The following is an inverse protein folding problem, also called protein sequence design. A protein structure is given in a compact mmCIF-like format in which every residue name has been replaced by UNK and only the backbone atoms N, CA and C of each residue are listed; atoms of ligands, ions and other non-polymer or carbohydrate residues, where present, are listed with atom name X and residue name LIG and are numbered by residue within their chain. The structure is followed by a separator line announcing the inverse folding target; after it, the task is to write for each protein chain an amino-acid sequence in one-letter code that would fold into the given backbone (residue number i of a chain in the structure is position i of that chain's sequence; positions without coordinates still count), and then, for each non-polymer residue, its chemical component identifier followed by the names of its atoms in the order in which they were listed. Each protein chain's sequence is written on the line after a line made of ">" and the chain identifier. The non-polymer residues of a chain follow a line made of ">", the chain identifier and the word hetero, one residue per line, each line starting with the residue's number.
data_IF_718001847584
#
_entry.id   IF_718001847584
#
_cell.length_a   1.000
_cell.length_b   1.000
_cell.length_c   1.000
_cell.angle_alpha   90.00
_cell.angle_beta   90.00
_cell.angle_gamma   90.00
#
_symmetry.space_group_name_H-M   'P 1'
#
loop_
_entity.id
_entity.type
_entity.pdbx_description
1 polymer ?
#
# COMPACT_ATOMS: atom_id res chain seq x y z
N UNK A 1 5.29 -13.71 -21.99
CA UNK A 1 3.99 -13.19 -22.13
C UNK A 1 4.04 -11.62 -21.82
N UNK A 2 3.34 -10.86 -22.77
CA UNK A 2 3.49 -9.13 -22.38
C UNK A 2 1.88 -9.00 -21.10
N UNK A 3 2.23 -8.55 -20.29
CA UNK A 3 1.56 -7.46 -19.61
C UNK A 3 1.02 -6.49 -19.67
N UNK A 4 -0.05 -6.35 -19.75
CA UNK A 4 -1.03 -5.23 -20.23
C UNK A 4 -1.73 -4.19 -18.83
N UNK A 5 -1.61 -3.24 -18.98
CA UNK A 5 -3.05 -2.63 -18.12
C UNK A 5 -3.64 -1.51 -18.76
N UNK A 6 -5.07 -2.14 -18.36
CA UNK A 6 -6.76 -1.37 -19.22
C UNK A 6 -6.89 -0.32 -17.82
N UNK A 7 -6.95 0.82 -17.65
CA UNK A 7 -8.30 1.54 -16.96
C UNK A 7 -9.34 1.43 -17.36
N UNK A 8 -9.81 0.58 -16.79
CA UNK A 8 -11.47 0.16 -16.53
C UNK A 8 -11.96 1.54 -16.59
N UNK A 9 -11.83 2.74 -16.14
CA UNK A 9 -12.76 3.99 -15.80
C UNK A 9 -11.27 5.20 -16.20
N UNK A 10 -12.43 6.23 -16.89
CA UNK A 10 -11.45 7.50 -17.26
C UNK A 10 -11.51 8.53 -15.79
N UNK A 11 -12.25 8.30 -15.08
CA UNK A 11 -12.76 8.60 -13.24
C UNK A 11 -11.82 7.75 -12.36
N UNK A 12 -11.24 8.53 -11.51
CA UNK A 12 -11.08 7.93 -10.16
C UNK A 12 -11.89 7.41 -9.42
N UNK A 13 -11.93 6.46 -8.81
CA UNK A 13 -12.76 5.52 -7.82
C UNK A 13 -13.19 6.18 -6.37
N UNK A 14 -11.97 6.94 -6.27
CA UNK A 14 -11.71 7.59 -4.86
C UNK A 14 -11.23 9.10 -5.19
N UNK A 15 -11.76 10.28 -5.03
CA UNK A 15 -11.35 11.89 -5.24
C UNK A 15 -10.80 12.22 -3.75
N UNK A 16 -9.88 12.82 -3.01
CA UNK A 16 -9.77 13.40 -2.46
C UNK A 16 -9.71 14.83 -3.25
N UNK A 17 -10.09 15.83 -2.17
CA UNK A 17 -9.88 17.08 -2.17
C UNK A 17 -10.31 17.96 -0.86
N UNK A 18 -10.01 19.21 -0.77
CA UNK A 18 -10.43 20.19 0.31
C UNK A 18 -12.23 20.17 0.46
N UNK A 19 -12.54 19.47 2.00
CA UNK A 19 -13.99 19.95 2.01
C UNK A 19 -14.63 18.01 1.83
N UNK A 20 -13.56 17.17 0.60
CA UNK A 20 -13.94 15.87 0.73
C UNK A 20 -14.48 15.30 2.39
N UNK A 21 -14.91 13.83 2.20
CA UNK A 21 -15.05 13.10 3.33
C UNK A 21 -13.80 12.52 3.41
N UNK A 22 -12.52 12.41 2.39
CA UNK A 22 -11.59 12.27 2.65
C UNK A 22 -10.36 13.02 3.34
N UNK A 23 -10.48 14.11 2.72
CA UNK A 23 -9.47 15.27 3.07
C UNK A 23 -8.70 15.36 2.17
N UNK A 24 -7.65 16.08 1.94
CA UNK A 24 -7.12 16.58 0.16
C UNK A 24 -5.36 15.30 0.20
N UNK A 25 -5.59 14.10 0.98
CA UNK A 25 -4.51 13.29 0.04
C UNK A 25 -5.25 11.79 0.77
N UNK A 26 -5.17 10.92 -0.14
CA UNK A 26 -5.24 9.43 -0.16
C UNK A 26 -4.11 8.54 -0.60
N UNK A 27 -3.54 7.58 0.33
CA UNK A 27 -2.26 6.33 0.10
C UNK A 27 -2.51 5.12 0.48
N UNK A 28 -1.71 4.33 -0.11
CA UNK A 28 -1.42 3.37 0.47
C UNK A 28 -2.94 2.18 0.34
N UNK A 29 -3.36 1.88 -1.06
CA UNK A 29 -4.62 1.27 -1.34
C UNK A 29 -4.62 -0.28 -0.43
N UNK A 30 -5.74 -0.69 0.39
CA UNK A 30 -5.52 -2.16 0.37
C UNK A 30 -7.16 -2.49 -0.20
N UNK A 31 -7.29 -3.94 -0.75
CA UNK A 31 -8.60 -4.16 -1.32
C UNK A 31 -8.75 -5.51 -0.95
N UNK A 32 -9.92 -6.02 -0.47
CA UNK A 32 -9.80 -7.75 -0.32
C UNK A 32 -11.65 -7.40 -0.90
N UNK A 33 -11.84 -8.44 -0.97
CA UNK A 33 -13.69 -8.71 -1.61
C UNK A 33 -13.51 -9.62 -0.05
N UNK A 34 -14.76 -8.86 0.53
CA UNK A 34 -15.33 -9.19 1.80
C UNK A 34 -15.90 -11.01 2.04
N UNK A 35 -14.76 -11.83 3.06
CA UNK A 35 -15.44 -13.38 3.06
C UNK A 35 -16.50 -13.15 2.99
N UNK A 36 -16.92 -14.59 2.66
CA UNK A 36 -18.40 -15.25 2.95
C UNK A 36 -18.79 -15.27 4.47
N UNK A 37 -17.40 -15.77 5.47
CA UNK A 37 -17.56 -15.68 6.59
C UNK A 37 -17.49 -14.78 7.82
N UNK A 38 -17.48 -13.55 7.15
CA UNK A 38 -17.28 -12.29 7.42
C UNK A 38 -18.53 -11.60 8.11
N UNK A 39 -19.36 -11.78 9.39
CA UNK A 39 -20.11 -11.24 10.13
C UNK A 39 -20.31 -9.63 9.46
N UNK A 40 -22.10 -9.87 9.17
CA UNK A 40 -22.64 -8.88 9.27
C UNK A 40 -22.19 -7.82 7.76
N UNK A 41 -21.59 -8.40 6.62
CA UNK A 41 -20.88 -7.71 5.65
C UNK A 41 -21.39 -7.11 5.58
N UNK A 42 -20.76 -5.62 5.08
CA UNK A 42 -21.51 -4.44 4.15
C UNK A 42 -21.55 -4.10 3.33
N UNK A 43 -20.90 -4.69 2.24
CA UNK A 43 -20.14 -4.55 1.14
C UNK A 43 -19.80 -5.99 0.13
N UNK A 44 -19.75 -6.07 -0.82
CA UNK A 44 -19.17 -7.35 -2.06
C UNK A 44 -17.32 -6.59 -1.10
N UNK A 45 -17.16 -5.52 -1.20
CA UNK A 45 -15.65 -5.23 -1.06
C UNK A 45 -15.42 -3.79 -0.15
N UNK A 46 -13.96 -3.88 0.41
CA UNK A 46 -13.78 -3.11 1.32
C UNK A 46 -12.17 -2.61 1.40
N UNK A 47 -12.49 -1.44 0.54
CA UNK A 47 -10.89 -0.99 0.27
C UNK A 47 -10.71 0.07 1.29
N UNK A 48 -9.27 -0.56 1.98
CA UNK A 48 -8.63 0.48 3.27
C UNK A 48 -8.02 1.48 2.49
N UNK A 49 -7.41 2.23 2.77
CA UNK A 49 -6.21 3.76 2.59
C UNK A 49 -5.95 4.50 3.34
N UNK A 50 -4.91 5.16 3.78
CA UNK A 50 -5.23 6.29 4.24
C UNK A 50 -5.00 7.30 4.02
N UNK A 51 -3.91 8.45 4.95
CA UNK A 51 -3.54 9.65 4.34
C UNK A 51 -2.70 9.55 4.88
N UNK A 52 -1.57 10.41 3.93
CA UNK A 52 0.36 10.47 4.77
C UNK A 52 0.79 11.15 5.85
N UNK A 53 -0.12 11.86 6.36
CA UNK A 53 -0.03 12.65 8.06
C UNK A 53 -1.30 12.05 8.79
N UNK A 54 -1.77 11.12 8.28
CA UNK A 54 -3.53 10.89 8.52
C UNK A 54 -3.38 10.33 9.95
N UNK A 55 -4.19 10.17 11.18
CA UNK A 55 -4.37 9.68 12.32
C UNK A 55 -5.07 8.55 12.68
N UNK A 56 -5.74 8.08 11.20
CA UNK A 56 -6.37 6.58 11.43
C UNK A 56 -6.46 6.55 9.69
N UNK A 57 -6.94 4.68 9.90
CA UNK A 57 -7.04 4.16 8.49
C UNK A 57 -8.28 3.92 8.21
N UNK A 58 -8.88 4.63 6.97
CA UNK A 58 -9.92 4.29 6.43
C UNK A 58 -11.17 3.73 5.99
N UNK A 59 -11.81 3.68 5.49
CA UNK A 59 -12.32 2.21 4.92
C UNK A 59 -13.36 3.02 3.41
N UNK A 60 -13.21 2.09 2.68
CA UNK A 60 -14.60 2.94 1.93
C UNK A 60 -15.16 1.46 1.01
N UNK A 61 -16.33 1.08 0.78
CA UNK A 61 -17.52 0.11 0.75
C UNK A 61 -18.06 -0.17 -0.50
N UNK A 62 -18.18 -0.98 -1.67
CA UNK A 62 -18.70 -0.77 -2.51
C UNK A 62 -18.76 -2.43 -2.89
N UNK A 63 -20.10 -2.79 -3.62
CA UNK A 63 -21.01 -3.81 -4.12
C UNK A 63 -20.41 -4.12 -5.81
N UNK A 64 -19.06 -3.51 -6.35
CA UNK A 64 -19.14 -3.14 -7.48
C UNK A 64 -17.63 -2.16 -7.60
N UNK A 65 -16.54 -2.67 -8.28
CA UNK A 65 -15.29 -2.15 -8.50
C UNK A 65 -14.92 -0.82 -9.21
N UNK A 66 -16.39 -0.56 -9.77
CA UNK A 66 -15.93 0.83 -10.15
C UNK A 66 -17.17 1.44 -9.41
N UNK A 67 -17.56 0.90 -8.50
CA UNK A 67 -18.75 1.92 -7.23
C UNK A 67 -19.73 1.92 -7.54
N UNK A 68 -20.75 2.80 -6.57
CA UNK A 68 -20.41 3.29 -5.85
C UNK A 68 -19.30 3.03 -4.53
N UNK A 69 -18.20 3.96 -4.39
CA UNK A 69 -17.50 3.77 -3.27
C UNK A 69 -18.19 5.00 -1.90
N UNK A 70 -18.80 4.31 -0.75
CA UNK A 70 -19.33 4.58 0.07
C UNK A 70 -18.12 4.75 1.39
N UNK A 71 -17.85 5.92 1.57
CA UNK A 71 -16.87 6.20 3.16
C UNK A 71 -17.23 5.28 4.37
N UNK A 72 -16.94 4.56 5.02
CA UNK A 72 -17.12 4.13 6.31
C UNK A 72 -17.22 5.62 7.23
N UNK A 73 -18.12 5.85 8.05
CA UNK A 73 -17.78 7.24 8.76
C UNK A 73 -16.09 6.70 9.95
N UNK A 74 -15.54 7.90 9.91
CA UNK A 74 -14.33 8.15 11.18
C UNK A 74 -13.67 6.44 11.11
N UNK A 75 -13.57 5.85 10.34
CA UNK A 75 -12.75 5.53 9.78
C UNK A 75 -12.62 3.88 10.70
N UNK A 76 -11.57 3.20 10.51
CA UNK A 76 -11.47 1.61 11.41
C UNK A 76 -10.64 1.19 12.44
N UNK A 77 -9.61 2.47 12.22
CA UNK A 77 -8.05 2.18 13.01
C UNK A 77 -7.86 3.60 13.25
N UNK A 78 -7.33 3.77 14.41
CA UNK A 78 -6.66 4.95 14.78
C UNK A 78 -5.44 4.95 15.69
N UNK A 79 -4.70 6.19 15.22
CA UNK A 79 -2.77 6.06 15.93
C UNK A 79 -3.58 6.11 17.38
N UNK A 80 -4.63 6.83 18.22
CA UNK A 80 -4.92 6.83 19.77
C UNK A 80 -4.93 5.36 20.01
N UNK A 81 -5.40 4.44 18.91
CA UNK A 81 -5.55 2.90 19.86
C UNK A 81 -4.42 1.89 20.01
N UNK A 82 -2.84 2.70 19.51
CA UNK A 82 -1.73 2.02 19.06
C UNK A 82 -0.71 2.59 19.90
N UNK A 83 0.26 1.86 20.14
CA UNK A 83 1.46 2.24 21.51
C UNK A 83 2.52 3.27 20.45
N UNK A 84 1.74 3.87 19.41
CA UNK A 84 3.07 4.70 18.52
C UNK A 84 2.32 6.25 19.19
N UNK A 85 3.62 7.27 19.58
CA UNK A 85 3.35 9.06 19.80
C UNK A 85 1.96 9.39 19.20
N UNK A 86 1.58 10.14 19.97
CA UNK A 86 0.14 11.05 19.59
C UNK A 86 0.93 12.60 19.00
N UNK A 87 2.02 12.90 19.36
CA UNK A 87 2.84 14.23 19.63
C UNK A 87 4.20 13.80 18.47
N UNK A 88 4.38 14.83 17.80
CA UNK A 88 5.74 14.63 17.22
C UNK A 88 7.33 14.77 18.23
N UNK A 89 7.75 13.30 18.65
CA UNK A 89 8.63 12.80 19.51
C UNK A 89 9.94 14.29 19.45
N UNK A 90 10.40 14.34 21.10
CA UNK A 90 11.66 15.41 21.28
C UNK A 90 12.87 14.58 20.94
N UNK A 91 13.48 14.33 19.24
CA UNK A 91 14.48 13.83 19.25
C UNK A 91 14.89 14.80 17.66
N UNK A 92 15.74 14.70 16.99
CA UNK A 92 16.21 15.46 15.34
C UNK A 92 15.92 15.44 14.47
N UNK A 93 15.02 15.96 13.69
CA UNK A 93 14.64 15.91 12.34
C UNK A 93 15.59 15.01 11.58
N UNK A 94 15.25 14.18 10.85
CA UNK A 94 16.39 13.26 10.01
C UNK A 94 16.43 13.80 8.69
N UNK A 95 17.92 13.93 8.15
CA UNK A 95 18.54 14.37 7.74
C UNK A 95 17.72 15.10 6.24
N UNK A 96 17.28 14.12 5.43
CA UNK A 96 16.58 14.31 4.16
C UNK A 96 14.87 15.50 4.85
N UNK A 97 15.03 15.29 5.66
CA UNK A 97 13.69 16.28 6.13
C UNK A 97 14.46 18.04 6.28
N UNK A 98 16.07 17.57 7.34
CA UNK A 98 16.68 19.14 7.22
C UNK A 98 17.12 19.81 6.10
N UNK A 99 17.52 18.82 4.96
CA UNK A 99 17.78 18.85 3.36
C UNK A 99 16.85 20.00 2.63
N UNK A 100 15.53 19.10 2.81
CA UNK A 100 14.05 20.28 2.49
C UNK A 100 13.20 20.93 3.14
N UNK A 101 14.21 21.67 4.29
CA UNK A 101 13.16 22.47 5.39
C UNK A 101 12.06 22.14 5.90
N UNK A 102 11.50 20.82 6.02
CA UNK A 102 10.17 20.30 6.42
C UNK A 102 10.30 20.13 7.58
N UNK A 103 9.42 19.11 8.30
CA UNK A 103 9.82 18.15 9.44
C UNK A 103 9.39 16.72 8.95
N UNK A 104 10.17 16.08 9.26
CA UNK A 104 10.14 14.28 9.07
C UNK A 104 9.49 14.06 9.97
N UNK A 105 9.21 14.52 11.33
CA UNK A 105 8.71 13.75 12.65
C UNK A 105 6.90 13.78 12.90
N UNK A 106 6.56 13.60 11.83
CA UNK A 106 4.69 13.43 12.14
C UNK A 106 4.66 12.39 12.24
N UNK A 107 3.69 12.36 13.66
CA UNK A 107 2.98 11.05 14.45
C UNK A 107 1.52 10.92 13.15
N UNK A 108 1.83 9.91 12.50
CA UNK A 108 1.21 9.00 12.20
C UNK A 108 0.36 7.68 11.73
N UNK A 109 -0.21 7.19 11.16
CA UNK A 109 -0.31 5.64 10.99
C UNK A 109 -1.01 5.57 9.12
N UNK A 110 -0.28 5.05 8.46
CA UNK A 110 -0.42 4.87 6.89
C UNK A 110 0.01 3.48 6.60
N UNK A 111 -1.05 3.53 5.09
CA UNK A 111 -0.15 2.24 4.00
C UNK A 111 -0.34 0.84 4.63
N UNK A 112 -1.76 0.77 4.96
CA UNK A 112 -2.35 -0.46 5.16
C UNK A 112 -2.08 -1.50 4.46
N UNK A 113 -2.16 -3.09 4.69
CA UNK A 113 -2.13 -4.26 3.43
C UNK A 113 -2.99 -5.01 4.78
N UNK A 114 -4.28 -5.16 4.09
CA UNK A 114 -5.00 -5.96 4.73
C UNK A 114 -5.02 -7.24 3.34
N UNK A 115 -5.24 -8.47 4.50
CA UNK A 115 -5.07 -10.05 4.21
C UNK A 115 -6.12 -10.67 5.10
N UNK A 116 -6.34 -11.67 4.40
CA UNK A 116 -7.10 -12.53 4.99
C UNK A 116 -6.84 -14.01 5.07
N UNK A 117 -7.02 -13.94 6.84
CA UNK A 117 -6.18 -15.80 7.53
C UNK A 117 -7.33 -16.50 7.52
N UNK A 118 -7.44 -17.51 6.31
CA UNK A 118 -8.58 -18.93 6.10
C UNK A 118 -8.16 -19.33 6.97
N UNK A 119 -7.19 -19.37 7.71
CA UNK A 119 -6.85 -20.45 9.12
C UNK A 119 -7.32 -20.04 10.48
N UNK A 120 -7.77 -19.08 10.46
CA UNK A 120 -8.50 -17.96 11.71
C UNK A 120 -9.78 -18.00 11.23
N UNK A 121 -10.28 -17.80 10.30
CA UNK A 121 -10.99 -17.05 9.79
C UNK A 121 -11.28 -15.49 10.30
N UNK A 122 -10.15 -14.49 10.38
CA UNK A 122 -9.81 -13.52 10.91
C UNK A 122 -9.55 -12.76 9.64
N UNK A 123 -9.65 -11.13 9.57
CA UNK A 123 -8.47 -10.48 9.14
C UNK A 123 -7.28 -9.89 9.35
N UNK A 124 -6.33 -10.22 9.16
CA UNK A 124 -5.00 -9.33 9.71
C UNK A 124 -4.87 -7.63 8.75
N UNK A 125 -4.06 -7.52 8.73
CA UNK A 125 -3.78 -5.38 8.64
C UNK A 125 -2.15 -5.58 9.22
N UNK A 126 -1.48 -5.06 7.97
CA UNK A 126 0.04 -4.61 8.13
C UNK A 126 -0.08 -3.00 8.36
N UNK A 127 -0.25 -2.26 8.96
CA UNK A 127 0.24 -0.96 9.05
C UNK A 127 1.65 -0.17 9.38
N UNK A 128 2.40 1.25 8.89
CA UNK A 128 3.10 1.92 9.77
C UNK A 128 2.72 2.81 10.73
N UNK A 129 3.80 3.87 11.34
CA UNK A 129 3.74 4.90 11.89
C UNK A 129 4.97 5.19 12.43
N UNK A 130 4.59 6.69 12.62
CA UNK A 130 6.08 7.13 13.08
C UNK A 130 6.31 6.67 14.86
N UNK A 131 7.55 6.13 15.36
CA UNK A 131 7.80 5.48 16.92
C UNK A 131 8.07 6.71 17.80
N UNK A 132 8.51 6.64 18.95
CA UNK A 132 9.09 7.48 19.61
C UNK A 132 10.75 7.60 19.67
N UNK A 133 11.33 7.14 19.50
CA UNK A 133 12.35 7.27 18.23
C UNK A 133 12.61 8.58 16.74
N UNK A 134 11.53 8.65 16.47
CA UNK A 134 11.77 9.07 15.42
C UNK A 134 11.89 8.22 14.15
N UNK A 135 11.91 6.81 14.34
CA UNK A 135 11.74 5.79 13.26
C UNK A 135 10.36 5.35 12.62
N UNK A 136 10.05 5.10 11.56
CA UNK A 136 8.90 4.18 11.44
C UNK A 136 9.10 3.31 11.35
N UNK A 137 8.08 2.55 11.81
CA UNK A 137 8.03 1.38 12.35
C UNK A 137 6.47 0.24 11.59
N UNK A 138 6.03 -0.58 11.29
CA UNK A 138 4.87 -1.23 11.13
C UNK A 138 4.62 -1.99 12.29
N UNK A 139 3.15 -2.13 12.57
CA UNK A 139 2.10 -2.89 13.11
C UNK A 139 1.82 -3.81 12.56
N UNK A 140 1.43 -4.85 13.46
CA UNK A 140 0.33 -5.73 12.73
C UNK A 140 -1.34 -6.19 13.83
N UNK A 141 -2.32 -5.98 13.47
CA UNK A 141 -3.58 -5.78 13.47
C UNK A 141 -4.15 -6.88 13.60
N UNK A 142 -5.46 -7.45 14.19
CA UNK A 142 -6.14 -8.29 13.65
C UNK A 142 -8.10 -8.11 13.73
N UNK A 143 -8.49 -8.30 12.99
CA UNK A 143 -10.35 -7.91 13.21
C UNK A 143 -10.86 -9.56 12.51
N UNK A 144 -12.02 -9.44 13.25
CA UNK A 144 -13.43 -10.59 13.31
C UNK A 144 -14.35 -9.43 12.41
N UNK A 145 -14.34 -8.76 12.25
CA UNK A 145 -15.34 -7.82 11.06
C UNK A 145 -14.65 -7.11 10.44
N UNK A 146 -13.77 -6.91 9.99
CA UNK A 146 -13.35 -5.69 9.04
C UNK A 146 -13.29 -4.21 9.83
N UNK A 147 -13.59 -3.79 10.73
CA UNK A 147 -14.32 -3.14 11.48
C UNK A 147 -13.35 -2.21 12.59
N UNK A 148 -13.15 -3.51 13.65
CA UNK A 148 -12.80 -3.46 14.95
C UNK A 148 -11.43 -3.99 14.74
N UNK A 149 -10.22 -3.34 15.00
CA UNK A 149 -8.92 -3.65 14.97
C UNK A 149 -8.21 -3.86 16.60
N UNK A 150 -7.93 -5.04 16.43
CA UNK A 150 -7.08 -5.41 17.70
C UNK A 150 -5.81 -5.63 17.29
N UNK A 151 -5.04 -4.08 17.99
CA UNK A 151 -3.63 -4.04 17.58
C UNK A 151 -2.56 -5.03 18.20
N UNK A 152 -0.98 -5.25 17.76
CA UNK A 152 -0.21 -5.84 18.57
C UNK A 152 0.72 -4.75 18.76
N UNK A 153 1.00 -4.91 20.27
CA UNK A 153 2.59 -4.37 20.31
C UNK A 153 3.61 -4.36 19.62
N UNK A 154 3.87 -5.25 19.02
CA UNK A 154 5.28 -5.82 18.89
C UNK A 154 5.95 -4.80 17.35
N UNK A 155 6.70 -4.32 17.85
CA UNK A 155 7.62 -4.03 16.18
C UNK A 155 8.11 -4.52 15.10
N UNK A 156 8.11 -4.32 14.11
CA UNK A 156 8.44 -4.45 12.54
C UNK A 156 9.37 -3.09 12.32
N UNK A 157 10.69 -3.55 11.97
CA UNK A 157 11.20 -2.98 11.64
C UNK A 157 11.73 -2.19 10.67
N UNK A 158 10.41 -2.01 10.39
CA UNK A 158 10.47 -1.60 8.16
C UNK A 158 8.89 -1.53 7.90
N UNK A 159 8.96 -0.44 7.21
CA UNK A 159 7.68 -0.12 6.36
C UNK A 159 6.87 -0.06 4.89
N UNK A 160 5.96 -0.26 4.81
CA UNK A 160 5.53 -0.43 3.25
C UNK A 160 5.47 -1.91 2.78
N UNK A 161 5.11 -2.50 3.69
CA UNK A 161 4.52 -4.02 3.98
C UNK A 161 4.06 -4.57 2.73
N UNK A 162 3.97 -5.86 2.06
CA UNK A 162 3.10 -6.21 1.37
C UNK A 162 2.81 -7.64 1.45
N UNK A 163 2.11 -8.04 2.40
CA UNK A 163 2.21 -9.66 2.76
C UNK A 163 1.61 -10.41 1.72
N UNK A 164 2.11 -11.94 1.85
CA UNK A 164 2.08 -13.06 1.06
C UNK A 164 2.16 -13.66 1.39
N UNK A 165 1.58 -15.05 0.71
CA UNK A 165 1.96 -16.69 1.33
C UNK A 165 2.44 -17.18 0.13
N UNK A 166 3.43 -18.00 0.61
CA UNK A 166 4.18 -18.94 -0.59
C UNK A 166 4.54 -20.44 -0.17
N UNK A 167 4.61 -21.54 -0.61
CA UNK A 167 5.22 -22.68 0.50
C UNK A 167 4.79 -22.81 2.41
N UNK A 168 3.30 -22.27 2.09
CA UNK A 168 3.09 -22.63 3.78
C UNK A 168 3.91 -21.31 5.46
N UNK A 169 5.09 -20.77 4.62
CA UNK A 169 5.68 -19.60 4.84
C UNK A 169 4.94 -18.38 4.41
N UNK A 170 4.69 -17.29 4.90
CA UNK A 170 4.44 -15.82 4.91
C UNK A 170 5.41 -14.98 4.64
N UNK A 171 5.53 -14.42 3.76
CA UNK A 171 6.39 -13.01 2.96
C UNK A 171 5.82 -11.72 3.41
N UNK A 172 6.90 -11.13 3.35
CA UNK A 172 6.81 -9.26 3.15
C UNK A 172 7.39 -8.86 2.05
N UNK A 173 6.90 -8.11 0.99
CA UNK A 173 8.18 -7.10 0.53
C UNK A 173 7.78 -5.74 1.19
N UNK A 174 8.98 -4.78 1.26
CA UNK A 174 8.98 -3.64 1.94
C UNK A 174 9.22 -2.71 1.49
N UNK A 175 9.56 -1.68 2.13
CA UNK A 175 10.08 -0.37 1.69
C UNK A 175 11.57 -0.53 1.11
N UNK A 176 12.24 -0.21 -0.05
CA UNK A 176 13.56 -0.33 -0.25
C UNK A 176 13.75 -1.67 -1.20
N UNK A 177 12.19 -2.17 -1.30
CA UNK A 177 12.29 -3.45 -1.48
C UNK A 177 13.02 -4.97 -0.82
N UNK A 178 12.88 -4.70 0.27
CA UNK A 178 13.33 -6.25 1.17
C UNK A 178 12.24 -7.24 1.17
N UNK A 179 12.89 -8.57 1.53
CA UNK A 179 12.46 -9.48 1.62
C UNK A 179 12.20 -9.23 3.11
N UNK A 180 11.22 -9.89 3.32
CA UNK A 180 11.05 -10.56 5.41
C UNK A 180 10.31 -11.95 4.81
N UNK A 181 10.46 -12.49 6.12
CA UNK A 181 9.77 -14.37 6.20
C UNK A 181 9.75 -14.27 7.42
N UNK A 182 7.81 -14.23 7.71
CA UNK A 182 7.10 -14.47 8.68
C UNK A 182 7.24 -16.21 9.41
N UNK A 183 7.32 -16.14 10.36
CA UNK A 183 7.45 -17.62 10.94
C UNK A 183 6.09 -17.71 11.48
N UNK A 184 5.34 -19.32 11.32
CA UNK A 184 3.99 -19.32 12.31
C UNK A 184 4.30 -19.20 13.99
N UNK A 185 5.19 -18.97 14.07
CA UNK A 185 5.71 -18.16 15.79
C UNK A 185 5.27 -16.98 15.53
N UNK A 186 5.55 -16.04 14.43
CA UNK A 186 5.52 -14.82 14.32
C UNK A 186 6.35 -13.94 14.09
N UNK A 187 7.60 -14.75 14.47
CA UNK A 187 9.00 -14.24 14.34
C UNK A 187 9.38 -13.63 12.83
N UNK A 188 9.80 -12.04 12.38
CA UNK A 188 10.08 -11.44 11.57
C UNK A 188 11.65 -12.26 11.36
N UNK A 189 12.18 -12.89 10.19
CA UNK A 189 13.53 -12.50 9.53
C UNK A 189 13.50 -11.57 8.45
N UNK A 190 14.49 -11.29 8.17
CA UNK A 190 14.76 -9.97 7.40
C UNK A 190 15.53 -10.71 6.18
N UNK A 191 15.53 -10.37 4.89
CA UNK A 191 16.11 -11.03 3.73
C UNK A 191 16.71 -10.03 2.83
N UNK A 192 16.84 -10.72 1.66
CA UNK A 192 17.45 -9.81 0.62
C UNK A 192 16.57 -8.41 0.36
N UNK A 193 17.56 -7.79 0.22
CA UNK A 193 16.74 -5.99 -0.97
C UNK A 193 17.04 -7.15 -2.49
N UNK A 194 15.32 -7.08 -2.86
CA UNK A 194 14.93 -7.60 -4.36
C UNK A 194 15.10 -7.00 -5.54
N UNK A 195 15.29 -5.90 -4.77
CA UNK A 195 15.27 -4.30 -6.26
C UNK A 195 16.32 -3.49 -6.06
N UNK A 196 16.79 -3.18 -7.31
CA UNK A 196 17.47 -1.88 -7.17
C UNK A 196 17.08 -0.76 -5.94
N UNK A 197 18.25 0.18 -5.88
CA UNK A 197 17.89 1.12 -5.29
C UNK A 197 16.61 2.41 -5.55
N UNK A 198 15.72 3.06 -4.61
CA UNK A 198 14.75 3.78 -5.16
C UNK A 198 13.54 2.77 -4.74
N UNK A 199 13.38 1.50 -4.50
CA UNK A 199 11.90 0.74 -5.16
C UNK A 199 11.56 1.65 -3.59
N UNK A 200 10.09 1.84 -3.83
CA UNK A 200 8.82 2.63 -3.05
C UNK A 200 8.26 1.71 -2.78
N UNK A 201 6.92 2.03 -3.00
CA UNK A 201 5.55 1.04 -3.24
C UNK A 201 5.41 0.29 -3.88
N UNK A 202 4.89 -0.96 -3.62
CA UNK A 202 4.72 -2.39 -4.16
C UNK A 202 3.45 -2.82 -3.82
N UNK A 203 2.61 -3.39 -4.98
CA UNK A 203 1.59 -4.52 -4.67
C UNK A 203 2.20 -5.79 -5.26
N UNK A 204 1.64 -7.18 -4.65
CA UNK A 204 2.40 -8.09 -4.83
C UNK A 204 1.17 -9.22 -5.00
N UNK A 205 1.49 -10.28 -5.92
CA UNK A 205 0.21 -11.66 -6.39
C UNK A 205 1.36 -12.54 -6.94
N UNK A 206 1.10 -13.76 -5.76
CA UNK A 206 1.74 -14.97 -6.25
C UNK A 206 0.80 -15.73 -7.28
N UNK A 207 1.45 -16.15 -7.91
CA UNK A 207 0.86 -16.95 -9.31
C UNK A 207 1.88 -18.21 -9.73
N UNK A 208 1.53 -19.59 -8.97
CA UNK A 208 2.50 -20.81 -8.84
C UNK A 208 3.87 -20.52 -7.87
N UNK A 209 4.72 -20.25 -8.83
CA UNK A 209 6.08 -20.30 -8.07
C UNK A 209 6.92 -18.80 -8.98
N UNK A 210 5.71 -17.90 -9.09
CA UNK A 210 6.06 -16.52 -9.61
C UNK A 210 5.72 -15.35 -8.68
N UNK A 211 6.06 -14.55 -8.19
CA UNK A 211 6.02 -13.09 -7.34
C UNK A 211 5.69 -12.14 -8.65
N UNK A 212 4.48 -12.13 -8.86
CA UNK A 212 4.24 -10.63 -9.58
C UNK A 212 4.30 -9.54 -8.96
N UNK A 213 4.89 -8.62 -9.34
CA UNK A 213 5.33 -7.17 -8.47
C UNK A 213 5.02 -6.18 -9.17
N UNK A 214 3.86 -4.79 -8.90
CA UNK A 214 3.86 -3.60 -9.97
C UNK A 214 4.38 -2.92 -8.32
N UNK A 215 5.21 -2.09 -8.99
CA UNK A 215 6.03 -1.41 -8.03
C UNK A 215 6.20 0.03 -8.71
N UNK A 216 6.95 0.95 -7.70
CA UNK A 216 6.90 2.32 -7.95
C UNK A 216 8.65 2.43 -7.47
N UNK A 217 9.28 3.89 -8.38
CA UNK A 217 10.31 4.08 -7.90
C UNK A 217 10.42 6.08 -7.99
N UNK A 218 11.32 6.26 -5.97
CA UNK A 218 11.39 7.52 -6.19
C UNK A 218 12.56 7.99 -7.22
N UNK A 219 12.76 9.03 -7.55
CA UNK A 219 13.34 9.51 -8.52
C UNK A 219 12.75 9.70 -9.88
N UNK A 220 12.10 8.60 -10.23
CA UNK A 220 11.67 8.53 -11.81
C UNK A 220 10.65 10.14 -12.27
N UNK A 221 11.14 10.25 -13.15
CA UNK A 221 10.23 11.60 -13.79
C UNK A 221 9.41 11.38 -14.96
N UNK A 222 7.87 11.05 -15.17
CA UNK A 222 7.29 10.86 -14.10
C UNK A 222 7.40 9.62 -13.47
N UNK A 223 6.85 9.62 -11.77
CA UNK A 223 6.89 8.19 -11.62
C UNK A 223 5.86 7.75 -12.32
N UNK A 224 6.14 6.59 -12.30
CA UNK A 224 5.25 5.47 -12.89
C UNK A 224 5.26 3.92 -12.56
N UNK A 225 4.12 3.51 -12.62
CA UNK A 225 3.83 2.07 -12.16
C UNK A 225 4.67 0.97 -13.00
N UNK A 226 6.18 0.53 -12.56
CA UNK A 226 6.74 -0.48 -13.23
C UNK A 226 6.13 -1.68 -12.43
N UNK A 227 6.34 -2.62 -13.49
CA UNK A 227 6.08 -4.20 -13.48
C UNK A 227 7.43 -5.32 -13.21
N UNK A 228 7.53 -5.92 -12.25
CA UNK A 228 8.90 -7.06 -12.25
C UNK A 228 8.22 -8.44 -11.77
N UNK A 229 8.81 -9.40 -12.03
CA UNK A 229 8.91 -10.85 -11.79
C UNK A 229 9.75 -11.55 -10.58
N UNK A 230 9.75 -11.95 -9.63
CA UNK A 230 10.61 -12.61 -8.40
C UNK A 230 10.15 -14.44 -8.95
N UNK A 231 11.18 -15.02 -9.26
CA UNK A 231 11.05 -15.84 -9.25
C UNK A 231 11.12 -17.14 -7.52
N UNK A 232 10.09 -17.50 -7.19
CA UNK A 232 9.55 -18.02 -5.54
C UNK A 232 10.23 -19.48 -6.20
N UNK A 233 10.73 -20.34 -6.99
CA UNK A 233 11.00 -21.33 -6.76
C UNK A 233 12.38 -21.41 -6.32
N UNK A 234 13.36 -20.42 -6.34
CA UNK A 234 14.55 -20.20 -5.77
C UNK A 234 14.47 -20.00 -4.34
N UNK A 235 15.42 -20.35 -3.65
CA UNK A 235 16.21 -19.97 -2.45
C UNK A 235 15.40 -18.66 -2.00
N UNK A 236 15.09 -17.92 -0.60
CA UNK A 236 14.33 -16.83 -0.76
C UNK A 236 15.30 -15.75 -0.97
N UNK A 237 16.50 -16.15 -0.08
CA UNK A 237 18.26 -15.20 -0.09
C UNK A 237 18.40 -14.67 -1.68
N UNK A 238 18.13 -15.53 -2.33
CA UNK A 238 18.08 -15.27 -3.79
C UNK A 238 17.14 -14.57 -4.86
N UNK A 239 16.01 -14.42 -3.74
CA UNK A 239 15.15 -13.92 -5.03
C UNK A 239 15.31 -11.79 -5.11
N UNK A 240 15.33 -12.13 -6.43
CA UNK A 240 15.46 -10.36 -7.44
C UNK A 240 14.28 -10.36 -8.28
N UNK A 241 14.16 -9.23 -8.56
CA UNK A 241 13.42 -8.70 -9.55
C UNK A 241 13.81 -8.70 -11.03
N UNK A 242 13.12 -9.59 -11.91
CA UNK A 242 13.84 -9.41 -13.31
C UNK A 242 12.99 -8.92 -13.70
N UNK A 243 12.94 -8.57 -15.11
CA UNK A 243 12.30 -8.09 -16.30
C UNK A 243 11.82 -6.84 -15.80
N UNK A 244 12.28 -5.40 -15.67
CA UNK A 244 11.70 -4.57 -14.95
C UNK A 244 11.41 -4.03 -16.26
N UNK A 245 9.80 -3.89 -16.40
CA UNK A 245 9.13 -2.71 -17.66
C UNK A 245 8.03 -1.52 -17.17
N UNK A 246 8.08 -0.48 -17.81
CA UNK A 246 6.68 0.06 -17.07
C UNK A 246 5.45 -0.18 -17.98
N UNK A 247 4.59 -0.17 -16.86
CA UNK A 247 3.25 -0.71 -17.24
C UNK A 247 2.12 0.12 -17.48
N UNK A 248 2.04 1.49 -16.59
CA UNK A 248 1.36 2.20 -16.52
C UNK A 248 2.64 3.74 -16.54
N UNK A 249 2.06 4.86 -17.23
CA UNK A 249 2.25 6.57 -17.16
C UNK A 249 1.14 7.09 -16.88
N UNK A 250 1.63 7.95 -15.84
CA UNK A 250 0.32 9.54 -16.41
C UNK A 250 -0.16 9.69 -17.51
N UNK A 251 -1.61 9.67 -17.78
CA UNK A 251 -2.71 9.90 -18.76
C UNK A 251 -3.78 10.71 -18.75
N UNK A 252 -4.39 10.43 -17.55
CA UNK A 252 -5.65 11.42 -17.35
C UNK A 252 -5.17 12.21 -16.43
N UNK A 253 -6.45 13.47 -16.63
CA UNK A 253 -6.05 14.75 -15.88
C UNK A 253 -5.65 14.75 -14.53
N UNK A 254 -6.71 13.60 -14.10
CA UNK A 254 -6.49 13.38 -12.36
C UNK A 254 -5.18 12.55 -11.92
N UNK A 255 -5.15 12.20 -12.88
CA UNK A 255 -3.36 11.45 -12.80
C UNK A 255 -2.48 12.25 -13.09
N UNK A 256 -2.27 14.13 -12.90
CA UNK A 256 -1.89 15.32 -12.80
C UNK A 256 -0.81 15.49 -14.09
N UNK A 257 -1.75 15.06 -15.32
CA UNK A 257 -0.68 15.13 -16.83
C UNK A 257 -0.57 16.29 -17.43
N UNK A 258 -1.56 17.38 -16.86
CA UNK A 258 -1.51 18.65 -17.30
C UNK A 258 -0.46 19.57 -16.65
N UNK A 259 0.56 18.70 -14.80
CA UNK A 259 1.52 19.73 -14.15
C UNK A 259 3.01 18.96 -14.96
N UNK A 260 3.84 19.74 -14.66
CA UNK A 260 5.34 19.67 -15.24
C UNK A 260 5.62 18.39 -14.86
N UNK A 261 6.35 17.64 -15.61
CA UNK A 261 7.02 16.24 -15.14
C UNK A 261 8.46 16.92 -14.37
N UNK A 262 8.43 16.05 -12.94
CA UNK A 262 9.70 16.35 -12.06
C UNK A 262 9.69 15.18 -11.70
N UNK A 263 11.07 15.06 -10.91
CA UNK A 263 11.55 13.67 -10.08
C UNK A 263 10.82 13.38 -8.90
N UNK A 264 10.14 12.42 -8.69
CA UNK A 264 9.52 12.34 -7.51
C UNK A 264 10.44 11.94 -6.12
N UNK A 265 9.61 12.37 -5.34
CA UNK A 265 11.13 12.87 -4.03
C UNK A 265 10.23 11.85 -2.84
N UNK A 266 11.26 11.78 -1.74
CA UNK A 266 10.19 11.12 -0.46
C UNK A 266 9.93 12.15 0.35
N UNK A 267 8.50 11.00 1.03
CA UNK A 267 7.62 12.50 1.49
C UNK A 267 6.71 12.78 0.98
N UNK A 268 5.80 13.48 1.32
CA UNK A 268 4.63 13.64 0.72
C UNK A 268 4.74 14.26 -0.98
N UNK A 269 3.42 13.89 -1.14
CA UNK A 269 3.31 14.41 -2.73
C UNK A 269 2.77 15.83 -3.11
N UNK A 270 3.22 16.50 -3.81
CA UNK A 270 2.89 17.65 -3.80
C UNK A 270 1.34 17.35 -4.54
N UNK A 271 0.44 18.25 -4.61
CA UNK A 271 -1.10 18.19 -5.26
C UNK A 271 -1.10 17.99 -6.41
N UNK A 272 -1.85 17.59 -7.24
CA UNK A 272 -1.55 17.18 -8.80
C UNK A 272 0.15 16.82 -9.76
N UNK A 273 0.19 16.37 -8.44
CA UNK A 273 2.12 15.99 -9.75
C UNK A 273 1.27 14.95 -10.38
N UNK A 274 2.22 14.84 -11.19
CA UNK A 274 2.32 14.32 -12.68
C UNK A 274 2.67 13.00 -12.49
N UNK A 275 2.37 11.79 -11.73
CA UNK A 275 2.69 10.95 -11.45
C UNK A 275 1.78 9.68 -10.60
N UNK A 276 2.22 8.28 -10.72
CA UNK A 276 1.15 7.19 -10.46
C UNK A 276 2.15 6.49 -9.19
N UNK A 277 1.57 6.07 -8.38
CA UNK A 277 2.33 5.77 -6.97
C UNK A 277 1.10 4.87 -6.35
N UNK A 278 1.80 4.10 -5.10
CA UNK A 278 1.03 3.07 -4.23
C UNK A 278 -0.02 2.15 -4.83
N UNK A 279 1.07 1.23 -5.67
CA UNK A 279 -0.21 0.08 -6.47
C UNK A 279 -0.47 -0.84 -5.18
N UNK A 280 -1.40 -1.79 -5.82
CA UNK A 280 -2.05 -2.68 -5.07
C UNK A 280 -2.76 -3.73 -6.18
N UNK A 281 -2.36 -5.26 -5.92
CA UNK A 281 -2.75 -6.01 -6.75
C UNK A 281 -4.31 -6.86 -6.07
N UNK A 282 -5.31 -6.76 -6.89
CA UNK A 282 -5.97 -7.26 -6.10
C UNK A 282 -6.88 -8.24 -7.36
N UNK A 283 -7.07 -9.83 -7.10
CA UNK A 283 -7.58 -10.41 -7.31
C UNK A 283 -9.30 -11.06 -7.20
N UNK A 284 -10.12 -10.65 -7.97
CA UNK A 284 -11.35 -11.31 -7.96
C UNK A 284 -12.15 -12.33 -9.48
N UNK A 285 -13.03 -13.12 -9.17
CA UNK A 285 -13.62 -13.79 -10.58
C UNK A 285 -12.86 -14.28 -11.53
N UNK A 286 -11.39 -14.40 -11.07
CA UNK A 286 -10.64 -14.84 -11.83
C UNK A 286 -9.64 -13.61 -12.97
N UNK A 287 -9.98 -12.71 -12.17
CA UNK A 287 -9.00 -11.49 -13.17
C UNK A 287 -8.39 -10.38 -12.24
N UNK A 288 -7.81 -9.76 -12.46
CA UNK A 288 -6.36 -9.36 -11.86
C UNK A 288 -6.47 -7.72 -12.00
N UNK A 289 -6.62 -6.98 -10.78
CA UNK A 289 -6.85 -5.52 -10.97
C UNK A 289 -5.38 -5.07 -10.09
N UNK A 290 -4.97 -3.64 -10.53
CA UNK A 290 -4.22 -2.97 -10.07
C UNK A 290 -4.79 -1.44 -9.58
N UNK A 291 -4.92 -1.25 -8.14
CA UNK A 291 -5.26 -0.05 -7.55
C UNK A 291 -4.25 1.08 -7.48
N UNK A 292 -4.11 1.94 -8.11
CA UNK A 292 -3.38 2.46 -7.72
C UNK A 292 -3.38 4.45 -7.16
N UNK A 293 -2.74 4.95 -6.61
CA UNK A 293 -2.73 6.63 -6.36
C UNK A 293 -2.13 7.25 -7.64
N UNK A 294 -2.74 8.30 -7.83
CA UNK A 294 -2.16 9.30 -8.84
C UNK A 294 -2.88 10.89 -8.76
N UNK A 295 -2.52 11.98 -9.07
CA UNK A 295 -2.51 13.62 -9.00
C UNK A 295 -2.01 13.41 -7.61
N UNK A 296 -0.30 12.64 -7.29
CA UNK A 296 0.41 13.76 -5.48
C UNK A 296 -0.34 12.52 -4.86
N UNK A 297 -1.23 11.71 -5.04
CA UNK A 297 -1.67 11.42 -3.60
C UNK A 297 -3.31 11.76 -3.66
N UNK A 298 -3.89 12.25 -4.66
CA UNK A 298 -5.40 12.85 -4.44
C UNK A 298 -6.27 12.35 -5.01
N UNK A 299 -5.88 11.02 -5.79
CA UNK A 299 -6.98 10.29 -6.41
C UNK A 299 -6.45 8.39 -6.13
N UNK A 300 -7.77 7.85 -6.10
CA UNK A 300 -7.41 6.28 -6.56
C UNK A 300 -7.89 5.65 -8.10
N UNK A 301 -6.95 5.37 -8.79
CA UNK A 301 -7.88 4.57 -10.33
C UNK A 301 -7.47 3.32 -9.82
N UNK A 302 -8.05 2.24 -10.82
CA UNK A 302 -8.06 1.15 -10.94
C UNK A 302 -7.99 0.77 -12.45
N UNK A 303 -6.98 -0.51 -13.05
CA UNK A 303 -6.84 -0.86 -13.75
C UNK A 303 -6.44 -2.59 -13.78
N UNK A 304 -7.61 -3.15 -15.01
CA UNK A 304 -7.79 -4.28 -15.10
C UNK A 304 -5.82 -4.56 -16.21
N UNK A 305 -5.57 -5.82 -15.18
CA UNK A 305 -4.64 -6.51 -15.60
C UNK A 305 -4.30 -7.60 -16.45
N UNK A 306 -4.29 -7.77 -17.68
CA UNK A 306 -3.92 -9.00 -18.91
C UNK A 306 -2.36 -9.74 -18.62
N UNK A 307 -2.76 -10.70 -18.89
CA UNK A 307 -1.48 -11.81 -18.97
C UNK A 307 -0.95 -11.74 -17.66
N UNK A 308 -1.80 -12.18 -16.47
CA UNK A 308 -1.56 -12.68 -14.68
C UNK A 308 -2.79 -13.26 -14.44
#
# INVERSE_FOLDING_TARGET
>A
MSIIAHRISDQPIIQAHSGAPFGNNINGPSLIEAPSWLPHRKARYYLYFAHHWGDHIRLALADDLLGPWRLYQNGVLHLSDTPLPLHKPPVAEPQWALDRGVSGLYPHIASPDVYIDHSRQQLGMVFHGLDHDGEQRSLQASSDDGLIWRIAHKRINQTYLRMFDYNGDTYALALGGQMLRQSAAGEIAFGPYAFPSGHRHAGVLVRGERLHVIWTRVGDAPESLLYSVIDLSREWHQWTAQNTVTLLAPELDWEGVNTPITASEIGIAAPNEHALRDPYLFETDGRVYVIYAGGGESALGIAHIEGL
#
